data_IF_648553051240
#
_entry.id   IF_648553051240
#
_cell.length_a   1.000
_cell.length_b   1.000
_cell.length_c   1.000
_cell.angle_alpha   90.00
_cell.angle_beta   90.00
_cell.angle_gamma   90.00
#
_symmetry.space_group_name_H-M   'P 1'
#
loop_
_entity.id
_entity.type
_entity.pdbx_description
1 polymer ?
#
# COMPACT_ATOMS: atom_id res chain seq x y z
N UNK A 1 -0.50 0.71 20.78
CA UNK A 1 -1.28 1.50 19.78
C UNK A 1 -2.25 0.71 19.21
N UNK A 2 -3.15 1.16 18.66
CA UNK A 2 -4.48 0.34 18.04
C UNK A 2 -4.68 0.83 16.41
N UNK A 3 -4.78 0.59 16.05
CA UNK A 3 -4.88 0.84 14.26
C UNK A 3 -6.26 1.24 14.08
N UNK A 4 -6.78 1.44 13.22
CA UNK A 4 -7.88 1.55 12.11
C UNK A 4 -7.60 -0.18 11.47
N UNK A 5 -9.02 -0.39 11.05
CA UNK A 5 -9.24 -1.56 10.31
C UNK A 5 -8.68 -1.93 8.79
N UNK A 6 -8.34 -0.68 8.50
CA UNK A 6 -7.67 -0.34 7.00
C UNK A 6 -6.29 -0.38 7.21
N UNK A 7 -5.61 0.63 8.20
CA UNK A 7 -3.98 0.09 8.40
C UNK A 7 -3.41 -1.38 8.92
N UNK A 8 -4.87 -1.55 9.74
CA UNK A 8 -4.35 -3.04 10.72
C UNK A 8 -4.28 -3.91 9.35
N UNK A 9 -5.48 -4.38 8.47
CA UNK A 9 -5.04 -4.73 7.05
C UNK A 9 -3.59 -4.18 6.38
N UNK A 10 -3.50 -3.46 5.98
CA UNK A 10 -2.17 -3.08 5.44
C UNK A 10 -0.79 -4.00 6.04
N UNK A 11 -0.98 -3.48 7.53
CA UNK A 11 0.13 -4.19 8.52
C UNK A 11 0.56 -5.45 8.27
N UNK A 12 -0.66 -6.01 7.69
CA UNK A 12 -1.21 -7.65 8.48
C UNK A 12 -0.45 -8.47 6.85
N UNK A 13 -0.40 -7.91 5.33
CA UNK A 13 0.04 -8.03 4.67
C UNK A 13 1.73 -7.77 4.07
N UNK A 14 2.67 -7.41 5.37
CA UNK A 14 3.79 -7.32 5.27
C UNK A 14 4.48 -8.51 6.18
N UNK A 15 5.51 -9.14 5.00
CA UNK A 15 6.06 -10.55 5.54
C UNK A 15 6.48 -10.23 7.26
N UNK A 16 6.31 -10.93 7.63
CA UNK A 16 7.04 -11.09 8.81
C UNK A 16 8.26 -11.24 9.14
N UNK A 17 9.25 -10.57 10.15
CA UNK A 17 10.92 -10.54 9.97
C UNK A 17 11.42 -9.48 8.56
N UNK A 18 10.32 -9.04 7.53
CA UNK A 18 11.15 -8.12 6.82
C UNK A 18 10.95 -6.68 7.34
N UNK A 19 12.53 -6.11 6.62
CA UNK A 19 12.74 -4.60 7.25
C UNK A 19 11.88 -3.74 6.11
N UNK A 20 10.51 -2.72 6.72
CA UNK A 20 10.04 -2.06 6.07
C UNK A 20 10.34 -0.88 5.59
N UNK A 21 9.87 -0.21 4.92
CA UNK A 21 9.96 1.55 4.21
C UNK A 21 8.64 1.86 3.99
N UNK A 22 7.71 2.90 5.12
CA UNK A 22 6.34 3.30 4.72
C UNK A 22 6.68 4.45 3.92
N UNK A 23 5.86 4.34 2.71
CA UNK A 23 6.30 5.88 1.69
C UNK A 23 5.25 6.63 2.27
N UNK A 24 5.53 8.18 2.77
CA UNK A 24 4.10 8.87 2.57
C UNK A 24 3.76 8.67 4.15
N UNK A 25 4.59 8.72 5.49
CA UNK A 25 3.86 7.29 6.32
C UNK A 25 3.52 8.92 7.26
N UNK A 26 3.02 9.65 7.24
CA UNK A 26 2.08 10.84 7.72
C UNK A 26 2.75 10.60 9.50
N UNK A 27 2.21 9.56 10.36
CA UNK A 27 2.27 10.04 11.31
C UNK A 27 2.67 9.01 12.08
N UNK A 28 3.55 7.74 11.42
CA UNK A 28 4.61 6.64 11.30
C UNK A 28 3.76 5.25 12.08
N UNK A 29 2.32 5.46 12.07
CA UNK A 29 1.55 4.71 12.74
C UNK A 29 2.19 2.82 12.23
N UNK A 30 2.07 2.51 10.74
CA UNK A 30 2.65 1.30 10.21
C UNK A 30 3.65 0.97 10.81
N UNK A 31 5.05 1.56 10.52
CA UNK A 31 6.18 1.36 11.01
C UNK A 31 6.22 1.08 12.62
N UNK A 32 5.76 1.78 13.31
CA UNK A 32 5.53 1.82 14.59
C UNK A 32 4.71 0.46 15.36
N UNK A 33 3.45 0.41 14.38
CA UNK A 33 2.91 -0.94 14.68
C UNK A 33 3.19 -2.32 14.43
N UNK A 34 4.76 -2.50 13.29
CA UNK A 34 4.95 -3.22 12.54
C UNK A 34 6.01 -3.94 14.15
N UNK A 35 7.10 -2.80 14.49
CA UNK A 35 8.46 -2.83 14.92
C UNK A 35 7.71 -3.53 16.60
N UNK A 36 6.69 -2.98 17.03
CA UNK A 36 6.40 -2.64 18.27
C UNK A 36 5.39 -4.06 18.28
N UNK A 37 4.91 -4.85 17.55
CA UNK A 37 4.72 -6.27 17.90
C UNK A 37 5.55 -7.22 17.67
N UNK A 38 6.49 -6.99 17.11
CA UNK A 38 7.96 -7.83 16.29
C UNK A 38 7.83 -8.29 15.33
N UNK A 39 6.30 -7.67 14.50
CA UNK A 39 6.57 -8.42 12.70
C UNK A 39 7.85 -7.50 12.21
N UNK A 40 8.45 -6.70 12.47
CA UNK A 40 9.39 -6.58 11.71
C UNK A 40 10.68 -5.86 12.81
N UNK A 41 12.23 -6.09 12.27
CA UNK A 41 13.13 -5.72 13.38
C UNK A 41 13.45 -3.91 13.53
N UNK A 42 13.03 -3.93 11.89
CA UNK A 42 12.98 -2.54 11.76
C UNK A 42 12.69 -1.78 11.01
N UNK A 43 12.12 -0.40 11.01
CA UNK A 43 11.45 0.51 9.63
C UNK A 43 11.66 1.57 9.56
N UNK A 44 11.40 2.52 8.48
CA UNK A 44 11.87 3.52 7.90
C UNK A 44 10.30 4.39 7.65
N UNK A 45 10.28 5.21 8.54
CA UNK A 45 9.02 6.13 7.98
C UNK A 45 9.45 7.01 7.31
N UNK A 46 8.81 7.28 5.99
CA UNK A 46 9.90 8.21 5.00
C UNK A 46 8.40 9.53 4.69
N UNK A 47 8.59 10.21 4.07
CA UNK A 47 7.82 11.51 3.76
C UNK A 47 9.05 12.74 2.95
N UNK A 48 8.28 13.13 1.92
CA UNK A 48 8.79 14.46 1.14
C UNK A 48 8.33 15.54 1.85
N UNK A 49 7.05 15.74 2.55
CA UNK A 49 7.09 16.78 3.71
C UNK A 49 7.85 16.64 5.40
N UNK A 50 8.40 17.85 5.58
CA UNK A 50 8.88 17.94 7.03
C UNK A 50 7.94 17.89 8.26
N UNK A 51 6.97 18.65 7.55
CA UNK A 51 5.65 18.35 9.15
C UNK A 51 5.10 16.93 9.50
N UNK A 52 4.64 15.96 8.13
CA UNK A 52 4.06 14.63 8.43
C UNK A 52 5.59 13.92 9.13
N UNK A 53 6.71 13.76 8.84
CA UNK A 53 8.27 13.95 9.67
C UNK A 53 8.39 13.97 10.77
N UNK A 54 8.02 14.82 11.48
CA UNK A 54 7.61 15.82 12.68
C UNK A 54 6.75 15.18 13.58
N UNK A 55 5.57 14.62 13.12
CA UNK A 55 4.51 14.13 13.42
C UNK A 55 5.18 12.51 13.66
N UNK A 56 5.51 12.39 12.78
CA UNK A 56 5.87 10.47 13.28
C UNK A 56 6.92 10.30 14.20
N UNK A 57 7.76 11.82 14.32
CA UNK A 57 8.99 10.84 14.83
C UNK A 57 8.60 11.77 16.77
N UNK A 58 7.68 12.68 16.55
CA UNK A 58 6.84 12.60 18.04
C UNK A 58 6.18 11.48 18.42
N UNK A 59 5.68 10.51 17.53
CA UNK A 59 4.74 9.50 18.12
C UNK A 59 5.83 8.17 18.27
N UNK A 60 7.05 8.48 17.38
CA UNK A 60 8.13 7.63 17.63
C UNK A 60 8.72 6.97 18.80
N UNK A 61 8.95 8.62 19.56
CA UNK A 61 9.48 9.03 20.21
C UNK A 61 8.45 9.22 22.05
N UNK A 62 7.04 9.14 21.65
CA UNK A 62 5.83 8.23 22.61
C UNK A 62 5.69 7.05 22.74
N UNK A 63 5.94 6.22 21.87
CA UNK A 63 6.10 4.97 21.87
C UNK A 63 7.53 4.09 22.07
N UNK A 64 8.36 4.86 22.00
CA UNK A 64 9.72 4.43 22.69
C UNK A 64 10.29 3.57 21.40
N UNK A 65 9.58 3.85 20.41
CA UNK A 65 10.17 2.87 19.06
C UNK A 65 11.46 3.05 18.69
N UNK A 66 11.90 4.55 18.84
CA UNK A 66 13.24 5.44 18.26
C UNK A 66 14.49 4.93 18.15
N UNK A 67 14.84 3.61 18.56
CA UNK A 67 15.61 2.23 18.27
C UNK A 67 15.43 1.88 17.01
N UNK A 68 14.08 0.95 16.64
CA UNK A 68 14.31 0.39 15.70
C UNK A 68 13.36 1.25 14.67
N UNK A 69 12.40 2.51 14.70
CA UNK A 69 12.02 3.16 13.74
C UNK A 69 13.35 4.47 13.44
N UNK A 70 13.41 4.63 12.37
CA UNK A 70 14.11 6.09 11.77
C UNK A 70 13.19 6.68 10.40
N UNK A 71 13.28 8.20 10.72
CA UNK A 71 12.36 8.95 9.67
C UNK A 71 13.48 9.50 8.94
N UNK A 72 13.29 9.14 7.09
CA UNK A 72 13.91 9.77 6.02
C UNK A 72 13.33 10.81 5.40
N UNK A 73 13.69 11.94 5.10
CA UNK A 73 13.12 12.95 4.12
C UNK A 73 13.61 12.52 3.05
N UNK A 74 12.10 12.13 1.97
CA UNK A 74 12.65 11.60 0.84
C UNK A 74 11.24 12.11 -0.39
N UNK A 75 11.60 12.42 -1.44
CA UNK A 75 10.72 12.24 -2.47
C UNK A 75 10.39 10.83 -2.78
N UNK A 76 9.25 10.14 -2.76
CA UNK A 76 9.61 8.67 -2.89
C UNK A 76 10.29 8.10 -2.31
N UNK A 77 10.90 7.24 -2.73
CA UNK A 77 12.13 6.14 -2.99
C UNK A 77 13.47 6.74 -2.95
N UNK A 78 13.51 8.43 -3.50
CA UNK A 78 14.77 9.02 -3.23
C UNK A 78 16.03 8.60 -2.70
N UNK A 79 15.75 8.78 -1.60
CA UNK A 79 16.62 7.99 -0.02
C UNK A 79 16.68 6.92 0.57
N UNK A 80 15.41 6.13 -0.15
CA UNK A 80 15.41 4.85 0.65
C UNK A 80 16.86 3.91 0.51
N UNK A 81 16.97 3.53 1.55
CA UNK A 81 18.03 2.51 2.39
C UNK A 81 18.02 1.19 1.27
N UNK A 82 18.70 1.04 0.36
CA UNK A 82 18.33 0.05 -1.25
C UNK A 82 18.59 -1.11 -0.95
N UNK A 83 19.77 -1.57 -0.09
CA UNK A 83 20.87 -2.73 0.81
C UNK A 83 20.03 -3.47 1.38
N UNK A 84 18.99 -2.79 2.57
CA UNK A 84 18.30 -2.68 3.76
C UNK A 84 16.65 -3.09 4.27
N UNK A 85 16.35 -2.90 2.83
CA UNK A 85 14.61 -2.47 3.42
C UNK A 85 14.45 -4.18 2.06
N UNK A 86 13.22 -5.07 2.59
CA UNK A 86 12.93 -5.92 1.87
C UNK A 86 11.70 -5.50 1.58
N UNK A 87 10.29 -4.83 2.18
CA UNK A 87 9.56 -4.40 1.93
C UNK A 87 8.75 -2.79 1.68
N UNK A 88 8.46 -2.71 0.81
CA UNK A 88 7.84 -1.13 0.52
C UNK A 88 6.62 -1.01 0.97
N UNK A 89 5.92 -0.15 2.08
CA UNK A 89 4.44 0.03 2.02
C UNK A 89 4.00 1.69 1.44
N UNK A 90 2.93 1.39 0.43
CA UNK A 90 2.62 2.62 -0.11
C UNK A 90 0.95 3.27 0.08
N UNK A 91 0.64 3.81 1.29
CA UNK A 91 -0.60 3.48 1.51
C UNK A 91 -1.33 4.98 1.56
N UNK A 92 -2.57 5.06 1.35
CA UNK A 92 -2.99 7.18 1.01
C UNK A 92 -3.09 7.56 -0.04
N UNK A 93 -2.71 7.02 -1.32
CA UNK A 93 -1.96 7.95 -2.00
C UNK A 93 -3.13 7.31 -3.56
N UNK A 94 -3.41 8.61 -4.22
CA UNK A 94 -4.04 7.81 -5.53
C UNK A 94 -3.00 7.13 -6.14
N UNK A 95 -3.63 6.43 -7.22
CA UNK A 95 -2.79 5.24 -8.43
C UNK A 95 -1.63 5.92 -9.14
N UNK A 96 -2.34 7.62 -9.53
CA UNK A 96 -1.07 8.10 -10.49
C UNK A 96 0.40 8.43 -9.64
N UNK A 97 0.51 8.59 -8.25
CA UNK A 97 1.48 9.33 -7.76
C UNK A 97 1.83 7.66 -6.85
N UNK A 98 1.22 6.70 -7.05
CA UNK A 98 2.42 5.41 -6.80
C UNK A 98 2.79 5.04 -7.75
N UNK A 99 2.18 4.88 -8.64
CA UNK A 99 2.68 4.62 -10.21
C UNK A 99 3.93 5.66 -10.65
N UNK A 100 3.99 6.88 -10.13
CA UNK A 100 4.93 7.87 -10.22
C UNK A 100 6.35 7.72 -9.42
N UNK A 101 5.47 7.23 -8.17
CA UNK A 101 7.26 6.98 -7.43
C UNK A 101 7.59 5.60 -7.29
N UNK A 102 7.19 4.90 -7.98
CA UNK A 102 7.59 3.37 -8.49
C UNK A 102 8.73 3.72 -9.73
N UNK A 103 8.17 4.18 -10.52
CA UNK A 103 8.91 4.39 -11.65
C UNK A 103 9.87 5.08 -11.64
N UNK A 104 9.89 6.47 -10.67
CA UNK A 104 10.94 7.43 -10.69
C UNK A 104 12.41 6.72 -10.29
N UNK A 105 12.15 5.76 -9.24
CA UNK A 105 13.35 5.26 -8.50
C UNK A 105 13.38 3.48 -8.56
N UNK A 106 13.03 3.15 -9.77
CA UNK A 106 12.36 1.92 -10.11
C UNK A 106 13.51 0.84 -10.27
N UNK A 107 15.04 1.38 -10.01
CA UNK A 107 16.00 0.29 -10.00
C UNK A 107 16.28 0.62 -8.48
N UNK A 108 15.67 1.07 -7.58
CA UNK A 108 15.82 0.58 -6.36
C UNK A 108 15.01 -0.41 -5.59
N UNK A 109 13.93 -1.17 -6.63
CA UNK A 109 12.63 -2.19 -6.46
C UNK A 109 13.96 -3.18 -6.90
N UNK A 110 14.86 -3.31 -7.23
CA UNK A 110 15.60 -4.62 -7.80
C UNK A 110 15.71 -5.42 -6.29
N UNK A 111 16.05 -5.18 -5.53
CA UNK A 111 16.66 -5.91 -4.09
C UNK A 111 15.32 -5.86 -3.04
N UNK A 112 14.10 -4.96 -3.59
CA UNK A 112 12.91 -5.32 -2.58
C UNK A 112 12.12 -6.71 -2.64
N UNK A 113 11.76 -7.39 -1.70
CA UNK A 113 11.10 -8.39 -2.35
C UNK A 113 9.39 -8.38 -1.90
N UNK A 114 8.87 -7.14 -1.69
CA UNK A 114 7.64 -7.26 -2.29
C UNK A 114 7.07 -5.89 -1.98
N UNK A 115 6.20 -5.16 -2.49
CA UNK A 115 5.03 -4.05 -2.61
C UNK A 115 3.69 -4.44 -1.79
N UNK A 116 3.55 -3.72 -0.93
CA UNK A 116 2.13 -3.42 0.01
C UNK A 116 1.59 -1.87 -0.26
N UNK A 117 0.69 -1.90 -1.61
CA UNK A 117 0.12 -0.79 -2.03
C UNK A 117 -1.37 -0.86 -1.29
N UNK A 118 -1.90 0.75 -1.31
CA UNK A 118 -3.10 0.66 -0.56
C UNK A 118 -3.22 1.98 -1.59
N UNK A 119 -3.79 1.81 -3.06
CA UNK A 119 -4.10 3.48 -3.29
C UNK A 119 -5.44 3.44 -3.32
N UNK A 120 -5.36 4.95 -3.72
CA UNK A 120 -7.35 5.46 -3.33
C UNK A 120 -7.81 5.62 -4.42
N UNK A 121 -7.37 5.50 -5.52
CA UNK A 121 -7.92 5.85 -7.23
C UNK A 121 -6.97 5.10 -8.11
N UNK A 122 -7.44 4.99 -9.36
CA UNK A 122 -6.75 4.31 -10.44
C UNK A 122 -6.28 3.52 -9.89
N UNK A 123 -6.56 2.25 -9.27
CA UNK A 123 -5.96 1.02 -9.01
C UNK A 123 -5.63 0.06 -10.14
N UNK A 124 -6.55 0.36 -11.47
CA UNK A 124 -6.48 -0.14 -13.04
C UNK A 124 -4.73 -0.07 -12.86
N UNK A 125 -4.63 1.38 -13.26
CA UNK A 125 -3.30 1.44 -13.50
C UNK A 125 -1.66 1.00 -13.00
N UNK A 126 -2.14 0.89 -11.41
CA UNK A 126 -1.20 0.55 -10.17
C UNK A 126 -0.89 -1.38 -10.90
N UNK A 127 -1.94 -1.77 -11.09
CA UNK A 127 -1.88 -3.23 -11.74
C UNK A 127 -1.46 -3.45 -12.67
N UNK A 128 -1.31 -2.32 -13.69
CA UNK A 128 -1.28 -2.14 -15.09
C UNK A 128 0.19 -2.45 -14.89
N UNK A 129 0.86 -1.06 -14.23
CA UNK A 129 2.30 -0.91 -13.63
C UNK A 129 3.27 -2.15 -13.25
N UNK A 130 2.39 -2.97 -12.24
CA UNK A 130 2.83 -4.22 -11.64
C UNK A 130 3.39 -4.89 -12.42
N UNK A 131 2.27 -5.41 -13.63
CA UNK A 131 2.18 -6.68 -14.39
C UNK A 131 3.52 -6.10 -15.39
N UNK A 132 3.36 -5.16 -15.97
CA UNK A 132 4.46 -4.52 -16.73
C UNK A 132 5.69 -4.15 -16.45
N UNK A 133 5.90 -4.11 -15.53
CA UNK A 133 7.38 -4.00 -14.85
C UNK A 133 7.76 -5.34 -13.80
N UNK A 134 7.28 -6.52 -14.43
CA UNK A 134 7.84 -7.82 -13.54
C UNK A 134 7.26 -7.99 -12.19
N UNK A 135 6.11 -7.53 -11.81
CA UNK A 135 5.58 -7.78 -10.45
C UNK A 135 4.61 -8.59 -11.03
N UNK A 136 4.47 -9.58 -9.84
CA UNK A 136 2.76 -10.23 -9.91
C UNK A 136 2.39 -10.05 -7.94
N UNK A 137 0.89 -9.77 -8.78
CA UNK A 137 -0.23 -9.63 -7.19
C UNK A 137 -0.41 -10.65 -6.67
N UNK A 138 0.19 -10.85 -5.39
CA UNK A 138 0.20 -12.22 -5.20
C UNK A 138 -0.96 -12.46 -3.99
N UNK A 139 -1.79 -11.18 -3.57
CA UNK A 139 -2.96 -11.31 -2.44
C UNK A 139 -3.18 -9.75 -2.44
N UNK A 140 -4.90 -10.25 -2.75
CA UNK A 140 -5.63 -8.67 -2.51
C UNK A 140 -7.02 -8.76 -1.75
N UNK A 141 -6.93 -7.05 -0.71
CA UNK A 141 -8.01 -7.31 0.32
C UNK A 141 -9.04 -6.59 -0.20
N UNK A 142 -10.24 -6.74 -0.42
CA UNK A 142 -11.02 -5.44 -0.84
C UNK A 142 -12.01 -4.82 0.79
N UNK A 143 -11.83 -4.25 1.29
CA UNK A 143 -12.50 -3.76 2.41
C UNK A 143 -13.27 -2.44 2.65
N UNK A 144 -14.32 -2.14 3.60
CA UNK A 144 -14.95 -1.17 3.44
C UNK A 144 -14.67 -0.27 5.39
N UNK A 145 -14.36 0.70 4.86
CA UNK A 145 -14.17 1.94 6.54
C UNK A 145 -14.84 3.26 6.53
N UNK A 146 -15.76 3.48 7.25
CA UNK A 146 -16.03 4.72 7.33
C UNK A 146 -17.05 4.85 5.68
N UNK A 147 -17.66 4.39 5.18
CA UNK A 147 -18.15 4.44 4.36
C UNK A 147 -17.65 4.45 3.30
N UNK A 148 -15.94 4.44 2.80
CA UNK A 148 -15.24 4.44 2.05
C UNK A 148 -14.85 3.21 1.62
N UNK A 149 -14.52 2.67 0.34
CA UNK A 149 -13.91 1.53 -0.02
C UNK A 149 -12.40 0.91 -0.15
N UNK A 150 -11.50 0.70 0.19
CA UNK A 150 -10.13 0.28 0.07
C UNK A 150 -9.66 -0.86 -0.92
N UNK A 151 -8.72 -0.53 -1.33
CA UNK A 151 -8.18 -2.10 -2.28
C UNK A 151 -6.49 -2.19 -0.86
N UNK A 152 -6.08 -3.51 -0.18
CA UNK A 152 -4.80 -3.65 -0.32
C UNK A 152 -3.80 -4.63 -1.37
N UNK A 153 -3.15 -3.87 -1.99
CA UNK A 153 -2.63 -5.12 -3.01
C UNK A 153 -0.96 -5.36 -2.52
N UNK A 154 -0.81 -6.91 -2.59
CA UNK A 154 0.92 -7.31 -2.16
C UNK A 154 1.24 -7.81 -3.25
N UNK A 155 2.15 -7.50 -3.90
CA UNK A 155 3.05 -7.48 -5.04
C UNK A 155 4.35 -8.01 -4.88
N UNK A 156 4.50 -8.94 -5.82
CA UNK A 156 6.10 -9.83 -5.83
C UNK A 156 7.11 -9.70 -6.64
N UNK A 157 8.38 -9.67 -6.67
CA UNK A 157 8.86 -10.39 -8.23
C UNK A 157 8.27 -11.66 -9.01
N UNK A 158 7.91 -11.36 -10.10
CA UNK A 158 6.87 -12.41 -11.23
C UNK A 158 6.67 -11.72 -12.27
N UNK A 159 5.96 -12.61 -13.09
CA UNK A 159 5.62 -12.54 -14.14
C UNK A 159 4.34 -13.01 -14.17
N UNK A 160 3.10 -11.47 -14.40
CA UNK A 160 1.58 -11.97 -14.65
C UNK A 160 1.09 -11.01 -15.45
N UNK A 161 0.02 -11.66 -16.13
CA UNK A 161 -0.39 -10.73 -17.33
C UNK A 161 -1.61 -11.13 -17.13
N UNK A 162 -3.24 -10.18 -16.84
CA UNK A 162 -4.22 -10.00 -16.93
C UNK A 162 -4.97 -10.63 -18.63
N UNK A 163 -5.77 -11.63 -19.01
CA UNK A 163 -6.30 -11.53 -20.18
C UNK A 163 -7.93 -10.44 -20.36
N UNK A 164 -8.02 -10.06 -19.47
CA UNK A 164 -9.12 -9.33 -19.06
C UNK A 164 -9.24 -7.97 -18.16
N UNK A 165 -9.59 -6.82 -19.05
CA UNK A 165 -9.33 -5.62 -18.82
C UNK A 165 -10.43 -5.31 -16.75
N UNK A 166 -11.31 -6.41 -17.19
CA UNK A 166 -12.00 -6.35 -15.42
C UNK A 166 -11.05 -6.96 -14.66
N UNK A 167 -9.96 -7.59 -15.14
CA UNK A 167 -9.29 -7.97 -13.43
C UNK A 167 -8.27 -6.92 -13.11
N UNK A 168 -7.81 -6.20 -13.92
CA UNK A 168 -6.86 -4.79 -13.66
C UNK A 168 -8.09 -3.99 -12.93
N UNK A 169 -8.91 -3.47 -13.65
CA UNK A 169 -9.86 -2.60 -12.39
C UNK A 169 -10.11 -3.21 -11.13
N UNK A 170 -10.49 -4.43 -11.21
CA UNK A 170 -11.12 -5.32 -9.97
C UNK A 170 -10.23 -6.12 -9.35
N UNK A 171 -9.35 -6.36 -10.03
CA UNK A 171 -8.47 -7.52 -9.36
C UNK A 171 -9.57 -9.00 -9.73
N UNK A 172 -8.43 -10.11 -9.98
CA UNK A 172 -8.20 -10.96 -10.78
C UNK A 172 -9.28 -12.14 -9.93
N UNK A 173 -8.19 -12.42 -8.26
CA UNK A 173 -8.79 -13.04 -7.12
C UNK A 173 -10.28 -12.63 -6.48
N UNK A 174 -10.27 -11.40 -6.52
CA UNK A 174 -11.42 -10.63 -5.43
C UNK A 174 -12.60 -10.98 -6.74
N UNK A 175 -12.73 -10.87 -7.86
CA UNK A 175 -13.32 -11.15 -8.76
C UNK A 175 -13.75 -13.26 -8.69
N UNK A 176 -13.04 -13.66 -8.96
CA UNK A 176 -12.93 -15.14 -9.18
C UNK A 176 -13.55 -15.32 -7.62
N UNK A 177 -13.32 -14.86 -6.39
CA UNK A 177 -13.64 -15.15 -5.15
C UNK A 177 -14.97 -14.67 -4.90
N UNK A 178 -15.69 -14.12 -5.45
CA UNK A 178 -16.99 -12.96 -5.64
C UNK A 178 -17.17 -12.57 -4.36
N UNK A 179 -16.05 -11.76 -3.95
CA UNK A 179 -15.16 -10.98 -2.78
C UNK A 179 -16.91 -9.99 -2.29
N UNK A 180 -17.40 -10.55 -1.46
CA UNK A 180 -18.14 -9.72 -0.56
C UNK A 180 -18.35 -8.23 -0.50
N UNK A 181 -17.35 -7.36 -0.49
CA UNK A 181 -17.07 -5.97 0.01
C UNK A 181 -17.22 -5.62 -1.64
N UNK A 182 -16.48 -6.54 -2.85
CA UNK A 182 -16.76 -6.01 -3.98
C UNK A 182 -18.26 -6.17 -4.64
N UNK A 183 -18.54 -7.48 -4.18
CA UNK A 183 -19.54 -7.17 -5.00
C UNK A 183 -21.10 -6.13 -4.31
N UNK A 184 -20.52 -5.59 -3.16
CA UNK A 184 -21.49 -4.68 -2.43
C UNK A 184 -21.23 -3.24 -3.22
N UNK A 185 -19.75 -3.21 -3.92
CA UNK A 185 -19.26 -1.71 -3.96
C UNK A 185 -19.91 -1.86 -6.00
N UNK A 186 -19.91 -3.23 -6.14
CA UNK A 186 -20.74 -3.00 -8.01
C UNK A 186 -21.87 -3.26 -7.92
N UNK A 187 -22.74 -3.19 -6.81
CA UNK A 187 -24.47 -2.97 -6.46
C UNK A 187 -24.40 -1.81 -6.99
N UNK A 188 -23.64 -0.91 -5.90
CA UNK A 188 -23.78 0.45 -5.36
C UNK A 188 -23.77 1.46 -6.58
N UNK A 189 -22.33 0.98 -7.46
CA UNK A 189 -22.07 1.68 -8.65
C UNK A 189 -23.25 1.29 -9.52
N UNK A 190 -23.40 0.15 -9.50
CA UNK A 190 -24.89 -0.28 -10.46
C UNK A 190 -26.32 0.31 -10.32
N UNK A 191 -26.91 0.76 -8.99
CA UNK A 191 -27.71 1.88 -8.39
C UNK A 191 -27.03 3.24 -8.92
N UNK A 192 -25.84 3.50 -9.02
CA UNK A 192 -25.46 4.86 -9.26
C UNK A 192 -26.01 5.30 -10.92
N UNK A 193 -25.80 4.31 -11.43
CA UNK A 193 -25.87 3.93 -12.91
C UNK A 193 -26.97 4.40 -13.61
N UNK A 194 -28.26 3.73 -13.19
CA UNK A 194 -29.63 3.51 -13.36
C UNK A 194 -30.26 4.50 -12.61
N UNK A 195 -29.89 5.55 -11.45
CA UNK A 195 -30.60 6.69 -11.20
C UNK A 195 -30.24 8.01 -11.98
N UNK A 196 -29.18 7.72 -13.12
CA UNK A 196 -28.34 8.60 -14.05
C UNK A 196 -29.01 8.42 -15.09
N UNK A 197 -29.98 7.89 -15.51
CA UNK A 197 -30.29 7.82 -17.02
C UNK A 197 -31.55 8.23 -16.93
N UNK A 198 -31.83 9.52 -17.48
CA UNK A 198 -33.05 9.85 -17.84
C UNK A 198 -33.96 9.29 -18.84
N UNK A 199 -35.10 9.22 -17.86
CA UNK A 199 -36.15 8.70 -18.75
C UNK A 199 -37.01 9.74 -20.10
#
# INVERSE_FOLDING_TARGET
>A
MELSNRLETIASFVTEGYVVADIGTDHGYIPIYLTSNGNCPRAYAMDVNKEPLSRAKTHIEEENAGEVVSCILSDGLHELPQDDVDSIVIAGMGGDLVVRILEQDFDKLANVKELILSPQSHLERVRHFLNDHGFRILEEEFLKEDGKYYVVIRAVHGKQQYDKECFYRFGEELILAKHPVLLEYLDQELSLIHISEPT
#
